data_IF_660906927239
#
_entry.id   IF_660906927239
#
_cell.length_a   1.000
_cell.length_b   1.000
_cell.length_c   1.000
_cell.angle_alpha   90.00
_cell.angle_beta   90.00
_cell.angle_gamma   90.00
#
_symmetry.space_group_name_H-M   'P 1'
#
loop_
_entity.id
_entity.type
_entity.pdbx_description
1 polymer ?
#
# COMPACT_ATOMS: atom_id res chain seq x y z
N UNK A 1 11.92 -8.80 27.61
CA UNK A 1 12.88 -9.44 26.15
C UNK A 1 13.21 -10.38 26.87
N UNK A 2 13.34 -12.07 27.09
CA UNK A 2 13.64 -13.12 26.87
C UNK A 2 14.77 -13.34 26.61
N UNK A 3 15.43 -13.25 25.25
CA UNK A 3 16.18 -13.55 24.66
C UNK A 3 16.78 -12.08 23.38
N UNK A 4 17.93 -11.83 23.07
CA UNK A 4 18.40 -11.23 22.31
C UNK A 4 18.78 -11.72 21.09
N UNK A 5 17.87 -12.23 20.32
CA UNK A 5 18.55 -12.72 18.73
C UNK A 5 19.63 -12.12 17.47
N UNK A 6 20.75 -12.27 17.87
CA UNK A 6 21.79 -11.35 17.34
C UNK A 6 21.46 -11.39 15.52
N UNK A 7 20.57 -12.21 15.23
CA UNK A 7 20.56 -12.29 13.61
C UNK A 7 19.31 -11.36 13.38
N UNK A 8 18.72 -11.05 14.04
CA UNK A 8 17.57 -9.35 14.64
C UNK A 8 18.24 -8.20 14.87
N UNK A 9 19.16 -8.06 14.62
CA UNK A 9 20.43 -6.63 15.22
C UNK A 9 19.34 -4.95 14.79
N UNK A 10 19.10 -5.39 13.78
CA UNK A 10 17.85 -4.11 13.65
C UNK A 10 16.95 -4.33 14.15
N UNK A 11 16.03 -5.01 14.99
CA UNK A 11 14.94 -5.24 15.96
C UNK A 11 15.50 -5.00 17.13
N UNK A 12 17.05 -4.65 17.92
CA UNK A 12 16.56 -4.63 18.89
C UNK A 12 16.73 -2.60 19.28
N UNK A 13 17.17 -2.44 18.70
CA UNK A 13 17.06 -0.61 19.10
C UNK A 13 15.66 -0.62 19.46
N UNK A 14 15.03 -0.85 18.07
CA UNK A 14 13.46 -1.08 18.48
C UNK A 14 12.67 -1.10 19.68
N UNK A 15 13.15 -2.89 19.93
CA UNK A 15 12.48 -3.29 21.15
C UNK A 15 13.39 -2.90 22.97
N UNK A 16 14.36 -2.40 22.57
CA UNK A 16 14.54 -1.54 23.98
C UNK A 16 14.34 -0.17 23.87
N UNK A 17 14.27 0.86 22.33
CA UNK A 17 13.08 1.91 22.19
C UNK A 17 11.30 1.86 22.69
N UNK A 18 11.02 0.77 22.53
CA UNK A 18 9.65 0.26 22.69
C UNK A 18 9.40 -0.03 24.16
N UNK A 19 10.71 -0.57 25.14
CA UNK A 19 10.66 -0.69 26.30
C UNK A 19 10.17 0.28 27.12
N UNK A 20 11.70 1.32 26.69
CA UNK A 20 11.86 2.64 27.26
C UNK A 20 10.71 3.57 27.21
N UNK A 21 10.19 3.67 26.13
CA UNK A 21 8.70 4.13 25.96
C UNK A 21 7.39 3.61 26.96
N UNK A 22 7.46 2.42 27.03
CA UNK A 22 6.63 1.92 27.98
C UNK A 22 6.85 2.81 29.45
N UNK A 23 8.14 2.52 29.78
CA UNK A 23 8.39 2.53 31.33
C UNK A 23 8.22 4.01 31.50
N UNK A 24 8.10 5.29 30.44
CA UNK A 24 8.57 6.02 30.50
C UNK A 24 6.88 7.23 30.40
N UNK A 25 6.14 6.62 30.41
CA UNK A 25 4.54 6.87 30.31
C UNK A 25 3.81 6.49 31.36
N UNK A 26 3.45 7.29 32.52
CA UNK A 26 2.58 7.04 33.33
C UNK A 26 1.13 6.74 33.23
N UNK A 27 0.41 6.95 31.95
CA UNK A 27 -0.83 6.37 31.06
C UNK A 27 -0.75 6.50 30.04
N UNK A 28 -1.05 5.28 29.44
CA UNK A 28 -1.51 5.28 27.72
C UNK A 28 -2.64 5.96 27.79
N UNK A 29 -2.15 6.79 26.24
CA UNK A 29 -3.27 7.76 25.84
C UNK A 29 -4.42 6.67 25.30
N UNK A 30 -5.46 7.22 25.63
CA UNK A 30 -6.66 6.77 25.05
C UNK A 30 -7.21 7.04 23.77
N UNK A 31 -7.32 5.62 22.66
CA UNK A 31 -7.58 6.28 21.61
C UNK A 31 -8.91 5.14 21.25
N UNK A 32 -9.96 6.67 20.99
CA UNK A 32 -11.37 6.40 20.33
C UNK A 32 -11.37 5.64 18.60
N UNK A 33 -11.59 4.89 18.52
CA UNK A 33 -11.73 3.90 17.23
C UNK A 33 -13.38 3.50 17.23
N UNK A 34 -13.39 4.61 15.84
CA UNK A 34 -14.59 5.13 15.10
C UNK A 34 -14.36 3.30 13.53
N UNK A 35 -15.37 2.68 13.31
CA UNK A 35 -15.34 1.65 12.46
C UNK A 35 -16.84 1.73 12.15
N UNK A 36 -16.92 1.15 10.91
CA UNK A 36 -17.79 1.19 9.99
C UNK A 36 -17.68 -0.50 9.54
N UNK A 37 -16.03 -0.94 9.63
CA UNK A 37 -15.95 -2.53 9.13
C UNK A 37 -16.01 -2.97 10.61
N UNK A 38 -16.54 -4.13 11.02
CA UNK A 38 -16.16 -5.02 11.62
C UNK A 38 -14.37 -5.61 11.98
N UNK A 39 -14.20 -5.23 12.43
CA UNK A 39 -12.09 -5.50 13.51
C UNK A 39 -12.55 -6.72 14.35
N UNK A 40 -13.90 -6.78 14.61
CA UNK A 40 -13.59 -7.89 15.86
C UNK A 40 -12.93 -9.54 15.21
N UNK A 41 -11.66 -10.18 16.14
CA UNK A 41 -11.55 -11.08 15.21
C UNK A 41 -13.22 -12.70 15.20
N UNK A 42 -12.90 -12.93 14.04
CA UNK A 42 -14.25 -14.59 13.77
C UNK A 42 -14.37 -15.06 15.06
N UNK A 43 -15.56 -15.00 15.45
CA UNK A 43 -15.67 -16.36 16.62
C UNK A 43 -15.89 -17.79 15.60
N UNK A 44 -15.13 -18.60 16.70
CA UNK A 44 -14.65 -19.86 15.91
C UNK A 44 -15.73 -20.54 16.23
N UNK A 45 -16.33 -21.74 15.54
CA UNK A 45 -17.49 -22.43 16.34
C UNK A 45 -17.31 -23.30 17.37
N UNK A 46 -15.78 -23.31 18.36
CA UNK A 46 -16.19 -23.78 19.33
C UNK A 46 -15.66 -22.58 20.64
N UNK A 47 -16.17 -21.55 20.30
CA UNK A 47 -16.18 -20.43 20.77
C UNK A 47 -14.61 -20.05 21.33
N UNK A 48 -13.87 -20.11 20.25
CA UNK A 48 -12.34 -19.41 20.33
C UNK A 48 -12.20 -18.53 19.50
N UNK A 49 -11.98 -17.42 19.86
CA UNK A 49 -11.49 -15.82 19.35
C UNK A 49 -10.29 -16.71 17.71
N UNK A 50 -11.20 -16.84 16.38
CA UNK A 50 -10.20 -16.91 15.05
C UNK A 50 -9.03 -16.03 15.33
N UNK A 51 -8.22 -15.95 14.18
CA UNK A 51 -7.40 -15.01 13.61
C UNK A 51 -7.70 -14.01 13.04
N UNK A 52 -7.56 -12.73 14.01
CA UNK A 52 -8.10 -11.67 13.63
C UNK A 52 -7.25 -11.08 12.10
N UNK A 53 -8.46 -9.73 11.83
CA UNK A 53 -7.66 -9.29 10.25
C UNK A 53 -6.46 -8.59 10.81
N UNK A 54 -6.93 -7.50 11.50
CA UNK A 54 -6.02 -6.84 12.09
C UNK A 54 -5.35 -6.85 13.23
N UNK A 55 -4.55 -7.31 13.53
CA UNK A 55 -3.02 -7.56 14.47
C UNK A 55 -2.51 -6.45 14.59
N UNK A 56 -2.88 -5.26 13.97
CA UNK A 56 -2.19 -4.51 13.99
C UNK A 56 -2.95 -3.67 15.87
N UNK A 57 -4.00 -3.63 15.60
CA UNK A 57 -4.66 -3.18 16.38
C UNK A 57 -4.31 -3.85 18.36
N UNK A 58 -4.25 -5.35 18.04
CA UNK A 58 -3.18 -5.43 19.14
C UNK A 58 -2.39 -5.37 19.30
N UNK A 59 -1.06 -5.09 18.96
CA UNK A 59 -0.07 -4.57 18.52
C UNK A 59 0.13 -3.17 19.34
N UNK A 60 -0.74 -2.32 19.08
CA UNK A 60 -0.79 -0.86 19.51
C UNK A 60 -1.13 -1.02 20.48
N UNK A 61 -2.71 -1.82 21.21
CA UNK A 61 -2.86 -1.79 22.48
C UNK A 61 -1.76 -1.72 23.66
N UNK A 62 -0.36 -2.75 23.26
CA UNK A 62 0.11 -2.67 24.25
C UNK A 62 1.05 -0.96 24.42
N UNK A 63 0.85 0.00 23.83
CA UNK A 63 1.13 0.81 23.66
C UNK A 63 0.08 2.00 24.13
N UNK A 64 -1.09 2.25 23.37
CA UNK A 64 -2.30 2.71 23.76
C UNK A 64 -3.57 1.84 24.43
N UNK A 65 -4.52 2.40 24.80
CA UNK A 65 -5.78 2.18 25.56
C UNK A 65 -6.50 2.38 24.20
N UNK A 66 -7.78 1.47 24.03
CA UNK A 66 -8.87 1.39 22.72
C UNK A 66 -9.80 1.28 23.72
N UNK A 67 -10.81 2.71 23.04
CA UNK A 67 -12.00 2.35 22.80
C UNK A 67 -13.10 2.33 21.96
N UNK A 68 -13.62 1.47 21.49
CA UNK A 68 -14.55 0.87 20.50
C UNK A 68 -15.95 1.51 20.66
N UNK A 69 -16.25 2.71 19.58
CA UNK A 69 -17.23 3.66 19.73
C UNK A 69 -18.31 3.26 18.95
N UNK A 70 -19.29 3.62 18.57
CA UNK A 70 -20.62 3.16 18.58
C UNK A 70 -20.59 4.10 17.63
N UNK A 71 -20.86 3.78 16.44
CA UNK A 71 -21.43 4.71 14.44
C UNK A 71 -22.19 5.77 14.67
N UNK A 72 -22.78 5.95 15.86
CA UNK A 72 -23.72 7.26 16.24
C UNK A 72 -23.41 7.87 17.17
N UNK A 73 -22.12 7.57 17.55
CA UNK A 73 -21.67 8.55 19.01
C UNK A 73 -22.03 10.19 18.51
N UNK A 74 -22.61 10.75 19.11
CA UNK A 74 -22.56 12.26 19.31
C UNK A 74 -21.37 13.47 20.32
N UNK A 75 -20.81 13.10 20.78
CA UNK A 75 -19.63 13.62 21.82
C UNK A 75 -18.20 12.51 22.01
N UNK A 76 -17.53 13.01 22.21
CA UNK A 76 -16.32 12.06 22.59
C UNK A 76 -15.41 12.78 23.75
N UNK A 77 -15.86 11.70 24.96
CA UNK A 77 -15.13 12.24 25.91
C UNK A 77 -13.89 11.44 26.54
N UNK A 78 -13.24 11.58 27.14
CA UNK A 78 -12.19 10.60 27.13
C UNK A 78 -10.88 10.73 26.16
N UNK A 79 -11.41 10.69 25.20
CA UNK A 79 -10.65 10.38 24.09
C UNK A 79 -9.13 11.36 23.97
N UNK A 80 -8.41 10.91 23.74
CA UNK A 80 -6.68 12.10 23.42
C UNK A 80 -6.51 11.74 22.00
N UNK A 81 -6.88 10.31 21.22
CA UNK A 81 -6.60 10.63 19.82
C UNK A 81 -8.13 9.38 18.96
N UNK A 82 -8.80 10.29 18.00
CA UNK A 82 -9.49 10.06 18.04
C UNK A 82 -9.28 9.05 16.05
N UNK A 83 -9.76 7.45 15.81
CA UNK A 83 -9.20 7.06 14.71
C UNK A 83 -10.73 6.63 14.16
N UNK A 84 -10.40 7.55 12.91
CA UNK A 84 -12.52 7.17 12.17
C UNK A 84 -11.63 6.14 11.11
N UNK A 85 -12.69 5.30 10.89
CA UNK A 85 -12.01 3.96 9.91
C UNK A 85 -13.03 3.50 8.96
N UNK A 86 -12.59 3.50 7.60
CA UNK A 86 -13.81 3.45 6.80
C UNK A 86 -14.99 3.72 6.86
N UNK A 87 -15.51 5.41 6.96
CA UNK A 87 -17.26 5.66 7.02
C UNK A 87 -17.79 5.36 6.30
N UNK A 88 -18.52 4.55 6.16
CA UNK A 88 -19.39 4.50 4.43
C UNK A 88 -20.90 4.46 4.97
N UNK A 89 -21.56 5.42 5.58
CA UNK A 89 -22.73 5.33 6.36
C UNK A 89 -22.44 5.85 7.44
N UNK A 90 -22.00 7.08 7.66
CA UNK A 90 -21.76 7.93 8.78
C UNK A 90 -23.04 8.86 8.43
N UNK A 91 -23.96 8.98 9.85
CA UNK A 91 -25.00 9.85 10.57
C UNK A 91 -24.45 11.59 9.98
N UNK A 92 -24.86 12.32 10.02
CA UNK A 92 -24.61 13.59 10.02
C UNK A 92 -24.12 14.31 11.65
N UNK A 93 -25.28 13.65 12.12
CA UNK A 93 -25.21 13.94 13.98
C UNK A 93 -22.99 13.38 14.39
N UNK A 94 -22.45 11.94 13.68
CA UNK A 94 -21.70 11.59 14.13
C UNK A 94 -20.93 12.51 12.94
N UNK A 95 -20.95 12.88 12.00
CA UNK A 95 -19.86 13.38 11.47
C UNK A 95 -19.86 15.14 11.78
N UNK A 96 -21.08 15.79 12.19
CA UNK A 96 -20.46 17.06 13.16
C UNK A 96 -19.95 16.77 14.52
N UNK A 97 -20.07 15.39 15.43
CA UNK A 97 -19.40 15.23 16.34
C UNK A 97 -18.14 15.13 16.38
N UNK A 98 -17.62 14.49 15.20
CA UNK A 98 -16.42 14.42 14.41
C UNK A 98 -15.75 15.74 14.15
N UNK A 99 -16.35 16.36 13.42
CA UNK A 99 -15.70 18.16 12.76
C UNK A 99 -15.44 18.47 14.13
N UNK A 100 -16.53 18.90 15.10
CA UNK A 100 -16.68 19.28 16.42
C UNK A 100 -15.97 19.19 17.16
N UNK A 101 -14.40 17.57 17.26
CA UNK A 101 -13.39 17.13 18.14
C UNK A 101 -12.53 17.68 16.98
N UNK A 102 -12.25 17.84 16.12
CA UNK A 102 -11.28 18.40 15.43
C UNK A 102 -10.76 19.79 15.68
N UNK A 103 -12.33 20.65 15.40
CA UNK A 103 -12.14 22.08 15.49
C UNK A 103 -11.40 22.20 16.96
N UNK A 104 -11.89 21.52 18.05
CA UNK A 104 -11.69 21.32 19.46
C UNK A 104 -10.04 21.63 19.32
N UNK A 105 -9.26 20.92 18.74
CA UNK A 105 -7.75 20.45 18.88
C UNK A 105 -7.36 18.87 18.98
N UNK A 106 -8.73 18.62 18.89
CA UNK A 106 -8.42 17.20 18.69
C UNK A 106 -7.82 15.90 17.83
N UNK A 107 -7.22 14.99 18.18
CA UNK A 107 -6.07 14.70 17.06
C UNK A 107 -6.67 13.28 16.07
N UNK A 108 -7.00 13.74 15.36
CA UNK A 108 -7.46 12.47 14.58
C UNK A 108 -6.83 11.93 13.25
N UNK A 109 -6.63 10.61 13.18
CA UNK A 109 -7.03 9.87 11.93
C UNK A 109 -7.86 9.69 11.41
N UNK A 110 -7.98 9.69 9.73
CA UNK A 110 -8.75 9.27 9.35
C UNK A 110 -8.63 8.19 7.83
N UNK A 111 -9.39 7.34 7.97
CA UNK A 111 -8.82 6.24 6.61
C UNK A 111 -9.83 6.39 5.85
N UNK A 112 -9.57 6.67 4.44
CA UNK A 112 -11.27 6.82 3.67
C UNK A 112 -10.64 5.56 2.73
N UNK A 113 -11.41 5.28 2.06
CA UNK A 113 -11.37 4.17 0.89
C UNK A 113 -12.56 4.21 0.13
N UNK A 114 -11.95 4.46 -1.21
CA UNK A 114 -13.18 4.40 -2.25
C UNK A 114 -13.55 3.01 -2.79
N UNK A 115 -13.14 1.88 -2.30
CA UNK A 115 -13.23 0.68 -2.72
C UNK A 115 -12.82 -0.45 -1.67
N UNK A 116 -13.31 -0.67 -0.26
CA UNK A 116 -12.76 -1.72 0.12
C UNK A 116 -12.35 -3.01 -0.01
N UNK A 117 -11.48 -3.91 0.18
CA UNK A 117 -11.47 -5.17 -0.64
C UNK A 117 -11.68 -6.23 -0.02
N UNK A 118 -13.51 -6.37 0.56
CA UNK A 118 -13.65 -7.40 1.07
C UNK A 118 -14.55 -8.41 0.72
N UNK A 119 -14.83 -9.50 0.48
CA UNK A 119 -15.20 -10.36 -0.35
C UNK A 119 -16.84 -10.35 -0.40
N UNK A 120 -17.54 -9.56 0.27
CA UNK A 120 -18.99 -9.38 0.62
C UNK A 120 -19.26 -8.18 -0.72
N UNK A 121 -20.22 -8.21 -1.64
CA UNK A 121 -20.72 -7.23 -2.68
C UNK A 121 -20.97 -5.85 -2.10
N UNK A 122 -21.16 -5.58 -1.05
CA UNK A 122 -22.00 -4.70 -0.65
C UNK A 122 -20.67 -3.14 -0.21
N UNK A 123 -19.34 -3.01 -1.31
CA UNK A 123 -18.49 -2.16 -1.17
C UNK A 123 -19.01 -0.91 -1.53
N UNK A 124 -19.35 -0.15 -0.20
CA UNK A 124 -19.83 1.66 -0.11
C UNK A 124 -18.31 2.29 -0.56
N UNK A 125 -18.16 3.41 -0.76
CA UNK A 125 -16.98 4.27 -0.64
C UNK A 125 -16.86 5.22 0.50
N UNK A 126 -16.36 5.43 1.47
CA UNK A 126 -16.13 6.42 2.25
C UNK A 126 -16.76 7.60 2.09
N UNK A 127 -17.68 7.80 3.24
CA UNK A 127 -18.20 9.84 2.77
C UNK A 127 -17.75 10.15 3.91
N UNK A 128 -17.36 11.89 3.94
CA UNK A 128 -17.27 12.50 4.57
C UNK A 128 -17.55 14.00 4.30
N UNK A 129 -18.10 14.16 3.31
CA UNK A 129 -18.60 15.33 2.82
C UNK A 129 -18.16 16.61 3.64
N UNK A 130 -18.42 16.76 4.96
CA UNK A 130 -18.66 18.18 5.43
C UNK A 130 -17.22 18.07 5.95
N UNK A 131 -16.67 17.14 6.52
CA UNK A 131 -15.49 16.89 7.39
C UNK A 131 -14.13 17.20 6.21
N UNK A 132 -14.47 16.75 4.84
CA UNK A 132 -13.73 16.87 3.94
C UNK A 132 -13.34 18.41 3.41
N UNK A 133 -14.38 19.21 3.43
CA UNK A 133 -14.67 20.83 2.90
C UNK A 133 -14.06 21.10 4.41
N UNK A 134 -14.10 21.16 5.42
CA UNK A 134 -13.67 21.59 6.84
C UNK A 134 -12.05 21.21 6.37
N UNK A 135 -11.58 20.34 5.87
CA UNK A 135 -9.98 20.06 5.98
C UNK A 135 -9.98 20.37 5.14
N UNK A 136 -10.34 21.16 4.02
CA UNK A 136 -9.73 21.21 2.83
C UNK A 136 -9.33 20.22 1.79
N UNK A 137 -9.50 18.74 1.71
CA UNK A 137 -9.32 17.70 1.12
C UNK A 137 -10.75 17.67 -0.32
N UNK A 138 -10.61 17.41 -1.03
CA UNK A 138 -10.54 16.55 -2.55
C UNK A 138 -10.13 15.47 -2.47
N UNK A 139 -11.24 14.76 -2.54
CA UNK A 139 -10.97 12.90 -2.32
C UNK A 139 -11.46 12.48 -3.73
N UNK A 140 -10.83 11.82 -4.38
CA UNK A 140 -11.04 11.23 -5.47
C UNK A 140 -11.61 10.05 -5.33
N UNK A 141 -13.03 9.95 -5.26
CA UNK A 141 -12.92 8.46 -5.22
C UNK A 141 -13.17 7.37 -6.36
N UNK A 142 -12.21 7.70 -7.43
CA UNK A 142 -11.78 6.59 -8.56
C UNK A 142 -10.88 5.93 -7.80
N UNK A 143 -10.56 4.75 -8.13
CA UNK A 143 -9.50 4.03 -8.37
C UNK A 143 -7.79 4.11 -8.63
N UNK A 144 -7.33 5.04 -7.97
CA UNK A 144 -5.87 4.94 -8.68
C UNK A 144 -5.04 3.68 -9.00
N UNK A 145 -4.59 3.87 -10.23
CA UNK A 145 -3.75 2.42 -10.62
C UNK A 145 -2.29 3.57 -10.89
N UNK A 146 -1.75 2.57 -10.29
CA UNK A 146 -0.14 2.63 -10.62
C UNK A 146 1.02 1.90 -10.86
N UNK A 147 1.19 1.90 -12.46
CA UNK A 147 1.87 1.00 -13.26
C UNK A 147 3.13 1.04 -12.69
N UNK A 148 3.96 2.17 -12.18
CA UNK A 148 5.77 2.06 -11.85
C UNK A 148 5.74 1.45 -10.43
N UNK A 149 4.82 1.59 -9.63
CA UNK A 149 4.21 1.15 -8.33
C UNK A 149 3.19 -0.54 -8.04
N UNK A 150 3.16 -0.87 -9.03
CA UNK A 150 2.60 -1.93 -8.99
C UNK A 150 2.81 -3.35 -8.16
N UNK A 151 1.95 -4.29 -7.62
CA UNK A 151 2.35 -5.16 -6.71
C UNK A 151 2.56 -6.27 -7.78
N UNK A 152 3.46 -7.33 -7.63
CA UNK A 152 3.81 -8.32 -8.45
C UNK A 152 3.37 -9.71 -7.59
N UNK A 153 2.32 -10.13 -8.17
CA UNK A 153 1.73 -11.44 -7.22
C UNK A 153 2.21 -12.68 -8.11
N UNK A 154 2.74 -13.57 -7.45
CA UNK A 154 2.75 -14.71 -8.09
C UNK A 154 1.69 -15.99 -8.02
N UNK A 155 0.95 -16.30 -8.90
CA UNK A 155 0.20 -17.09 -9.17
C UNK A 155 0.92 -18.53 -9.63
N UNK A 156 0.32 -20.08 -9.18
CA UNK A 156 0.15 -21.04 -9.26
C UNK A 156 -0.88 -21.16 -10.32
N UNK A 157 -0.92 -21.46 -11.73
CA UNK A 157 -1.59 -22.59 -12.63
C UNK A 157 -1.28 -23.25 -12.87
N UNK A 158 -2.12 -24.53 -12.07
CA UNK A 158 -2.53 -25.68 -12.75
C UNK A 158 -2.73 -25.72 -14.11
N UNK A 159 -1.50 -26.30 -14.95
CA UNK A 159 -2.07 -26.48 -16.53
C UNK A 159 -1.67 -27.92 -16.99
N UNK A 160 -3.20 -28.96 -16.64
CA UNK A 160 -2.62 -29.92 -17.03
C UNK A 160 -1.22 -30.69 -16.69
N UNK A 161 -1.78 -31.13 -15.45
CA UNK A 161 -0.47 -31.90 -14.50
C UNK A 161 1.11 -30.98 -14.77
N UNK A 162 1.52 -29.63 -14.92
CA UNK A 162 2.44 -29.05 -15.32
C UNK A 162 1.37 -27.42 -14.31
N UNK A 163 2.27 -27.41 -12.90
CA UNK A 163 2.50 -26.30 -12.90
C UNK A 163 3.27 -24.78 -12.92
N UNK A 164 2.53 -24.17 -13.74
CA UNK A 164 3.82 -22.76 -14.05
C UNK A 164 3.30 -21.83 -13.08
N UNK A 165 4.30 -20.53 -12.96
CA UNK A 165 4.37 -20.03 -12.09
C UNK A 165 3.45 -18.72 -13.25
N UNK A 166 2.90 -17.78 -13.25
CA UNK A 166 2.33 -16.75 -13.35
C UNK A 166 3.19 -15.66 -12.59
N UNK A 167 3.48 -14.49 -13.17
CA UNK A 167 3.32 -13.39 -12.35
C UNK A 167 1.93 -12.65 -12.99
N UNK A 168 1.06 -12.24 -12.21
CA UNK A 168 0.41 -11.00 -11.85
C UNK A 168 0.50 -9.83 -11.55
N UNK A 169 0.26 -8.48 -12.29
CA UNK A 169 0.51 -7.23 -12.22
C UNK A 169 -0.88 -6.47 -11.67
N UNK A 170 -0.67 -5.91 -10.17
CA UNK A 170 -1.80 -5.28 -9.43
C UNK A 170 -1.64 -4.03 -9.52
N UNK A 171 -2.16 -3.69 -11.02
CA UNK A 171 -2.00 -1.91 -10.80
C UNK A 171 -2.47 -1.65 -9.66
N UNK A 172 -4.03 -1.63 -9.48
CA UNK A 172 -4.11 -1.13 -7.96
C UNK A 172 -3.71 -1.64 -6.76
N UNK A 173 -2.53 -2.44 -6.66
CA UNK A 173 -2.01 -2.51 -4.80
C UNK A 173 -0.57 -2.20 -5.52
N UNK A 174 -0.47 -0.40 -5.37
CA UNK A 174 0.95 0.11 -5.43
C UNK A 174 1.63 -0.28 -4.26
N UNK A 175 2.86 -1.01 -4.36
CA UNK A 175 3.91 -0.64 -3.55
C UNK A 175 4.86 0.68 -3.58
N UNK A 176 4.31 1.49 -2.48
CA UNK A 176 5.28 2.81 -2.56
C UNK A 176 6.47 2.89 -1.62
N UNK A 177 7.33 3.05 -2.54
CA UNK A 177 8.76 2.75 -2.19
C UNK A 177 9.83 4.15 -2.36
N UNK A 178 10.96 4.28 -1.82
CA UNK A 178 11.86 6.06 -1.99
C UNK A 178 11.31 7.06 -1.89
N UNK A 179 10.92 7.69 -2.73
CA UNK A 179 11.23 9.32 -3.23
C UNK A 179 9.50 9.51 -2.83
N UNK A 180 9.03 8.44 -3.08
CA UNK A 180 6.91 8.43 -2.35
C UNK A 180 6.60 8.17 -1.62
N UNK A 181 7.78 7.92 -0.33
CA UNK A 181 7.72 8.37 1.36
C UNK A 181 8.09 9.62 1.83
N UNK A 182 7.04 10.16 2.33
CA UNK A 182 7.84 11.54 2.61
C UNK A 182 9.11 11.25 3.67
N UNK A 183 10.36 11.41 3.43
CA UNK A 183 11.61 10.81 4.56
C UNK A 183 11.85 11.89 5.36
N UNK A 184 11.15 13.41 5.18
CA UNK A 184 11.71 14.91 5.95
C UNK A 184 10.37 15.03 6.77
N UNK A 185 9.13 14.16 7.33
CA UNK A 185 8.24 14.30 8.03
C UNK A 185 8.91 12.81 9.04
N UNK A 186 8.73 13.33 10.61
CA UNK A 186 8.53 11.90 11.05
C UNK A 186 7.86 10.69 11.12
N UNK A 187 6.88 11.02 10.37
CA UNK A 187 5.65 9.84 9.84
C UNK A 187 6.44 8.79 9.04
N UNK A 188 7.21 9.57 8.39
CA UNK A 188 7.75 8.66 7.31
C UNK A 188 9.06 8.29 7.33
N UNK A 189 9.95 8.82 8.02
CA UNK A 189 11.06 8.80 8.06
C UNK A 189 11.30 7.01 8.61
N UNK A 190 12.09 6.75 8.05
CA UNK A 190 12.96 5.17 8.06
C UNK A 190 12.38 3.89 7.51
N UNK A 191 10.82 4.49 6.88
CA UNK A 191 10.34 3.73 6.23
C UNK A 191 10.69 3.07 4.91
N UNK A 192 10.48 2.30 4.50
CA UNK A 192 11.17 1.59 3.07
C UNK A 192 10.12 1.33 2.27
N UNK A 193 8.88 0.50 2.83
CA UNK A 193 7.78 -0.21 1.79
C UNK A 193 6.78 0.06 2.43
N UNK A 194 5.64 0.69 1.93
CA UNK A 194 4.45 0.80 2.06
C UNK A 194 3.37 0.19 1.08
N UNK A 195 2.53 -0.58 1.71
CA UNK A 195 1.56 -1.53 0.49
C UNK A 195 0.21 -0.70 0.78
N UNK A 196 -0.27 -0.17 0.03
CA UNK A 196 -1.41 0.75 -0.70
C UNK A 196 -2.23 -0.13 -1.38
N UNK A 197 -3.81 -0.53 -1.33
CA UNK A 197 -4.74 -1.26 -1.77
C UNK A 197 -5.83 -0.28 -2.26
N UNK A 198 -6.17 -0.58 -3.66
CA UNK A 198 -7.15 0.09 -4.30
C UNK A 198 -7.53 1.03 -3.56
N UNK A 199 -6.62 2.45 -3.90
CA UNK A 199 -6.49 3.65 -3.26
C UNK A 199 -7.19 4.69 -3.94
N UNK A 200 -8.05 5.82 -3.19
CA UNK A 200 -8.45 6.94 -3.76
C UNK A 200 -7.36 7.88 -4.29
N UNK A 201 -7.71 8.95 -4.81
CA UNK A 201 -6.61 10.37 -5.07
C UNK A 201 -7.12 10.90 -3.62
N UNK A 202 -6.06 11.95 -3.31
CA UNK A 202 -5.92 12.66 -2.20
C UNK A 202 -5.63 14.44 -2.25
N UNK A 203 -6.00 15.47 -2.42
CA UNK A 203 -5.53 17.12 -3.30
C UNK A 203 -6.01 17.96 -2.40
N UNK A 204 -5.35 19.28 -2.14
CA UNK A 204 -5.79 19.92 -1.53
C UNK A 204 -7.22 20.69 -2.29
N UNK A 205 -8.24 21.06 -1.98
CA UNK A 205 -9.70 21.85 -2.65
C UNK A 205 -9.25 23.19 -2.91
N UNK A 206 -8.49 24.00 -2.13
CA UNK A 206 -8.29 24.79 -2.70
C UNK A 206 -7.00 25.32 -2.16
N UNK A 207 -6.08 26.29 -3.30
CA UNK A 207 -4.19 26.34 -2.25
C UNK A 207 -4.12 27.29 -1.93
N UNK A 208 -5.30 28.32 -1.69
CA UNK A 208 -5.47 29.66 -0.92
C UNK A 208 -5.79 29.43 0.55
N UNK A 209 -5.54 27.77 1.12
CA UNK A 209 -6.08 27.68 2.14
C UNK A 209 -5.27 27.81 3.48
N UNK A 210 -5.62 28.49 4.85
CA UNK A 210 -4.67 28.53 5.96
C UNK A 210 -4.48 26.83 6.55
N UNK A 211 -4.69 25.90 5.95
CA UNK A 211 -4.31 24.21 5.98
C UNK A 211 -2.99 23.91 5.32
N UNK A 212 -2.17 23.60 6.03
CA UNK A 212 -0.90 23.31 5.89
C UNK A 212 -0.99 21.87 5.62
N UNK A 213 -0.97 21.41 4.05
CA UNK A 213 -0.90 19.85 3.53
C UNK A 213 0.34 19.62 3.33
N UNK A 214 0.71 18.54 3.82
CA UNK A 214 1.77 17.78 4.23
C UNK A 214 1.67 16.26 3.25
N UNK A 215 2.21 15.99 1.71
CA UNK A 215 1.95 14.49 1.37
C UNK A 215 2.86 13.88 2.34
N UNK A 216 2.67 12.81 2.98
CA UNK A 216 3.57 11.76 3.37
C UNK A 216 3.53 10.41 2.55
N UNK A 217 2.95 9.92 1.76
CA UNK A 217 2.85 8.72 0.78
C UNK A 217 1.79 9.59 -0.59
N UNK A 218 2.71 9.47 -1.41
CA UNK A 218 2.30 9.55 -3.11
C UNK A 218 2.63 8.50 -4.02
N UNK A 219 1.76 8.82 -4.96
CA UNK A 219 1.95 7.72 -6.29
C UNK A 219 3.16 8.19 -7.39
N UNK A 220 3.31 7.36 -8.16
CA UNK A 220 4.48 7.44 -9.01
C UNK A 220 3.55 8.62 -10.28
N UNK A 221 4.23 9.41 -11.09
CA UNK A 221 3.49 10.19 -12.37
C UNK A 221 2.95 9.34 -13.34
N UNK A 222 2.90 7.31 -13.42
CA UNK A 222 2.28 7.11 -14.30
C UNK A 222 1.61 6.01 -13.44
N UNK A 223 0.32 7.37 -13.60
CA UNK A 223 -0.72 6.81 -13.28
C UNK A 223 -2.20 6.57 -14.16
N UNK A 224 -3.29 6.40 -13.82
CA UNK A 224 -4.57 6.18 -14.06
C UNK A 224 -5.70 5.85 -13.37
N UNK A 225 -6.51 6.98 -13.19
CA UNK A 225 -8.01 6.84 -12.50
C UNK A 225 -8.91 5.94 -13.01
N UNK A 226 -9.77 5.16 -12.46
CA UNK A 226 -10.81 4.24 -12.83
C UNK A 226 -11.75 3.99 -12.30
N UNK A 227 -13.34 4.14 -12.41
CA UNK A 227 -14.42 3.78 -11.40
C UNK A 227 -14.21 2.60 -11.02
N UNK A 228 -14.86 2.49 -9.23
CA UNK A 228 -14.94 1.02 -8.97
C UNK A 228 -15.06 -0.54 -9.67
N UNK A 229 -16.49 -0.06 -10.00
CA UNK A 229 -16.69 -1.17 -11.00
C UNK A 229 -15.77 -1.78 -11.76
N UNK A 230 -14.91 -0.97 -12.21
CA UNK A 230 -13.66 -1.47 -13.26
C UNK A 230 -12.87 -2.04 -12.70
N UNK A 231 -12.75 -2.60 -11.35
CA UNK A 231 -10.99 -3.24 -10.94
C UNK A 231 -11.38 -4.78 -10.66
N UNK A 232 -12.36 -5.35 -10.81
CA UNK A 232 -12.78 -6.69 -10.78
C UNK A 232 -11.80 -7.64 -12.17
N UNK A 233 -11.31 -6.67 -12.86
CA UNK A 233 -10.60 -7.60 -14.26
C UNK A 233 -9.31 -7.00 -14.26
N UNK A 234 -8.04 -7.82 -13.89
CA UNK A 234 -7.00 -7.02 -13.52
C UNK A 234 -6.27 -7.14 -15.48
N UNK A 235 -6.46 -8.28 -15.39
CA UNK A 235 -6.09 -8.03 -17.52
C UNK A 235 -6.87 -7.15 -18.02
N UNK A 236 -7.61 -6.88 -17.90
CA UNK A 236 -8.53 -5.38 -18.83
C UNK A 236 -7.86 -4.42 -18.15
N UNK A 237 -7.64 -4.30 -16.96
CA UNK A 237 -6.95 -3.01 -16.25
C UNK A 237 -5.37 -3.17 -17.03
N UNK A 238 -4.34 -3.90 -17.19
CA UNK A 238 -3.26 -3.91 -17.62
C UNK A 238 -3.37 -3.30 -19.30
N UNK A 239 -4.86 -4.31 -20.24
CA UNK A 239 -4.35 -3.25 -21.25
C UNK A 239 -5.24 -2.62 -21.70
N UNK A 240 -5.67 -1.66 -20.85
CA UNK A 240 -6.61 -0.43 -20.83
C UNK A 240 -5.71 0.54 -20.43
N UNK A 241 -4.64 -0.08 -19.44
CA UNK A 241 -3.63 1.36 -18.65
C UNK A 241 -2.80 2.41 -19.89
N UNK A 242 -3.10 3.65 -19.24
CA UNK A 242 -3.27 5.01 -19.82
C UNK A 242 -2.40 5.51 -19.28
N UNK A 243 -1.64 6.02 -19.12
CA UNK A 243 -0.30 7.26 -17.99
C UNK A 243 -1.22 8.42 -18.19
N UNK A 244 -1.51 8.83 -17.02
CA UNK A 244 -2.21 10.38 -17.45
C UNK A 244 -1.25 11.46 -17.04
N UNK A 245 -0.14 11.24 -16.30
CA UNK A 245 0.95 11.90 -15.82
C UNK A 245 0.70 12.47 -14.45
N UNK A 246 -0.34 12.14 -13.85
CA UNK A 246 -1.11 12.68 -12.80
C UNK A 246 -0.29 12.00 -10.97
N UNK A 247 0.21 12.72 -10.38
CA UNK A 247 0.36 11.91 -8.97
C UNK A 247 -0.83 12.43 -8.04
N UNK A 248 -0.85 11.40 -7.33
CA UNK A 248 -2.15 11.53 -6.12
C UNK A 248 -1.20 11.18 -5.02
N UNK A 249 -1.96 11.81 -3.95
CA UNK A 249 -1.54 11.34 -2.47
C UNK A 249 -2.79 10.59 -2.04
N UNK A 250 -1.49 9.62 -1.15
CA UNK A 250 -2.35 8.32 -0.72
C UNK A 250 -2.78 8.82 0.65
N UNK A 251 -1.93 9.18 1.40
CA UNK A 251 -1.55 9.80 2.96
C UNK A 251 -0.99 11.22 2.38
N UNK A 252 -1.84 11.59 3.66
CA UNK A 252 -1.49 13.31 4.25
C UNK A 252 -1.38 13.83 5.70
N UNK A 253 -0.56 14.65 5.90
CA UNK A 253 -1.01 15.29 7.47
C UNK A 253 -1.33 16.78 6.81
N UNK A 254 -2.63 17.27 7.63
CA UNK A 254 -2.77 18.68 7.66
C UNK A 254 -2.88 19.14 9.47
N UNK A 255 -2.45 20.22 9.66
CA UNK A 255 -2.29 21.04 10.32
C UNK A 255 -2.53 22.77 10.04
N UNK A 256 -3.11 23.05 10.82
CA UNK A 256 -3.21 24.81 10.33
C UNK A 256 -4.75 25.07 10.82
N UNK A 257 -5.41 25.84 10.87
CA UNK A 257 -6.72 26.84 11.75
C UNK A 257 -7.67 26.24 10.07
N UNK A 258 -9.02 26.12 10.46
CA UNK A 258 -10.13 25.94 9.20
C UNK A 258 -11.08 26.93 10.32
N UNK A 259 -12.76 26.51 9.46
CA UNK A 259 -14.03 26.67 9.71
C UNK A 259 -14.32 25.66 9.90
N UNK A 260 -15.41 25.34 10.66
CA UNK A 260 -17.27 24.60 10.56
C UNK A 260 -17.86 24.60 9.35
N UNK A 261 -18.43 24.15 8.70
CA UNK A 261 -19.27 23.91 7.81
C UNK A 261 -21.23 23.28 8.36
N UNK A 262 -21.06 23.64 9.71
CA UNK A 262 -22.26 23.03 10.13
C UNK A 262 -22.91 24.60 11.13
N UNK A 263 -22.13 25.52 10.51
CA UNK A 263 -22.68 26.88 11.46
C UNK A 263 -24.31 27.09 11.13
N UNK A 264 -25.00 26.69 10.72
CA UNK A 264 -26.32 26.74 9.93
C UNK A 264 -27.23 25.04 10.43
N UNK A 265 -26.33 24.18 10.92
CA UNK A 265 -27.27 22.76 11.14
C UNK A 265 -28.08 23.14 12.73
N UNK A 266 -29.28 22.55 12.54
CA UNK A 266 -30.46 22.60 13.58
C UNK A 266 -29.91 21.65 14.69
N UNK A 267 -28.92 20.82 14.55
CA UNK A 267 -28.17 19.83 15.50
C UNK A 267 -27.15 20.83 16.53
N UNK A 268 -26.70 21.72 15.85
CA UNK A 268 -25.93 22.80 16.77
C UNK A 268 -25.64 22.71 18.18
N UNK A 269 -25.20 22.42 18.85
CA UNK A 269 -24.83 22.57 20.12
C UNK A 269 -24.67 23.74 20.63
N UNK A 270 -25.29 23.88 22.09
CA UNK A 270 -24.38 25.46 22.89
C UNK A 270 -23.46 25.64 23.04
N UNK A 271 -22.57 24.70 22.68
CA UNK A 271 -21.17 24.83 22.45
C UNK A 271 -20.44 24.58 21.22
N UNK A 272 -21.13 24.74 19.95
CA UNK A 272 -20.44 24.70 19.13
C UNK A 272 -19.32 25.67 18.93
N UNK A 273 -18.36 25.08 17.58
CA UNK A 273 -16.83 25.61 17.73
C UNK A 273 -17.21 26.21 16.04
N UNK A 274 -16.96 27.20 15.84
CA UNK A 274 -17.24 27.40 14.52
C UNK A 274 -15.76 27.92 13.76
N UNK A 275 -15.02 27.99 14.41
CA UNK A 275 -13.75 27.89 13.58
C UNK A 275 -12.38 26.92 14.86
N UNK A 276 -11.41 26.36 14.09
CA UNK A 276 -10.51 26.12 15.30
C UNK A 276 -9.78 26.76 16.13
N UNK A 277 -9.69 26.61 17.74
CA UNK A 277 -9.14 27.09 18.98
C UNK A 277 -7.90 27.29 18.65
N UNK A 278 -7.06 25.71 18.25
CA UNK A 278 -5.29 25.65 18.53
C UNK A 278 -5.23 25.48 17.30
N UNK A 279 -6.25 25.48 16.22
CA UNK A 279 -5.39 24.96 14.64
C UNK A 279 -5.57 23.10 14.67
N UNK A 280 -5.84 22.45 13.93
CA UNK A 280 -6.03 21.38 13.51
C UNK A 280 -5.05 20.31 13.53
N UNK A 281 -5.32 18.99 13.83
CA UNK A 281 -4.05 18.17 13.65
C UNK A 281 -4.61 16.81 13.13
N UNK A 282 -4.41 16.48 11.76
CA UNK A 282 -5.27 15.06 11.32
C UNK A 282 -4.63 14.76 10.25
N UNK A 283 -4.09 13.43 10.33
CA UNK A 283 -3.44 12.67 9.19
C UNK A 283 -4.72 11.97 8.69
N UNK A 284 -4.48 12.06 6.72
CA UNK A 284 -5.75 11.10 6.81
C UNK A 284 -4.78 10.38 5.47
N UNK A 285 -6.04 9.19 5.30
CA UNK A 285 -4.99 7.91 4.58
C UNK A 285 -6.66 7.77 3.09
N UNK A 286 -6.61 7.82 1.83
CA UNK A 286 -6.99 7.13 0.73
C UNK A 286 -7.29 5.58 0.98
N UNK A 287 -6.92 4.67 1.86
CA UNK A 287 -6.83 3.35 1.64
C UNK A 287 -7.39 3.31 2.89
N UNK A 288 -8.18 2.32 3.16
CA UNK A 288 -8.51 1.14 4.88
C UNK A 288 -7.89 0.23 4.66
N UNK A 289 -7.98 -0.65 3.81
CA UNK A 289 -7.30 -1.90 3.55
C UNK A 289 -6.21 -2.02 4.47
N UNK A 290 -4.77 -1.01 4.15
CA UNK A 290 -3.58 -1.67 4.05
C UNK A 290 -3.12 -1.59 5.44
N UNK A 291 -4.14 -1.57 6.56
CA UNK A 291 -3.95 -2.23 8.00
C UNK A 291 -3.98 -3.58 8.03
N UNK A 292 -4.96 -3.87 7.31
CA UNK A 292 -5.20 -5.35 7.18
C UNK A 292 -4.25 -6.48 6.66
N UNK A 293 -3.87 -7.34 7.89
CA UNK A 293 -3.02 -8.37 7.43
C UNK A 293 -2.14 -9.18 6.26
N UNK A 294 -3.35 -9.39 5.51
CA UNK A 294 -3.39 -9.64 4.14
C UNK A 294 -1.96 -8.58 3.33
N UNK A 295 -1.94 -7.23 3.68
CA UNK A 295 -0.65 -6.65 3.16
C UNK A 295 0.14 -5.89 3.89
N UNK A 296 0.62 -6.30 4.83
CA UNK A 296 1.65 -5.94 5.40
C UNK A 296 2.18 -7.09 6.38
N UNK A 297 1.26 -8.34 7.17
CA UNK A 297 1.82 -9.59 7.70
C UNK A 297 1.67 -10.63 7.75
N UNK A 298 2.62 -11.64 7.63
CA UNK A 298 2.00 -12.87 7.92
C UNK A 298 2.01 -13.17 9.46
N UNK A 299 0.87 -13.31 10.10
CA UNK A 299 0.75 -14.05 11.09
C UNK A 299 0.43 -15.48 11.29
N UNK A 300 1.38 -16.17 12.16
CA UNK A 300 1.72 -17.69 12.59
C UNK A 300 1.13 -17.91 13.88
N UNK A 301 0.24 -19.07 14.00
CA UNK A 301 0.33 -19.36 15.55
C UNK A 301 1.23 -20.05 15.90
N UNK A 302 1.82 -20.02 16.82
CA UNK A 302 2.84 -20.63 17.47
C UNK A 302 2.70 -20.99 18.73
N UNK A 303 2.26 -22.71 19.10
CA UNK A 303 1.60 -22.45 20.80
C UNK A 303 0.93 -21.35 21.11
N UNK A 304 0.37 -20.44 22.16
CA UNK A 304 -0.84 -19.82 22.33
C UNK A 304 -0.83 -18.18 21.79
N UNK A 305 0.90 -17.98 21.28
CA UNK A 305 1.57 -17.01 20.48
C UNK A 305 1.56 -16.67 19.02
N UNK A 306 0.84 -15.38 19.36
CA UNK A 306 0.80 -15.10 17.41
C UNK A 306 2.46 -14.50 17.10
N UNK A 307 3.13 -14.98 15.73
CA UNK A 307 3.99 -14.43 15.51
C UNK A 307 4.08 -14.01 14.40
N UNK A 308 4.12 -12.60 14.60
CA UNK A 308 4.26 -11.38 13.79
C UNK A 308 4.99 -11.61 12.23
N UNK A 309 4.81 -12.12 11.32
CA UNK A 309 6.27 -11.44 10.84
C UNK A 309 5.83 -10.64 9.30
N UNK A 310 5.97 -8.96 8.91
CA UNK A 310 6.22 -7.86 8.85
C UNK A 310 6.55 -7.80 7.41
N UNK A 311 5.57 -8.02 6.27
CA UNK A 311 5.95 -8.08 4.43
C UNK A 311 6.35 -6.49 4.31
N UNK A 312 6.03 -5.67 4.75
CA UNK A 312 5.93 -4.26 4.38
C UNK A 312 6.09 -3.11 5.79
N UNK A 313 6.00 -1.83 6.00
CA UNK A 313 5.93 -1.20 7.34
C UNK A 313 4.67 -0.41 7.16
N UNK A 314 3.53 -0.82 6.91
CA UNK A 314 2.61 -0.41 7.27
C UNK A 314 2.28 -0.30 8.68
N UNK A 315 2.44 -1.14 9.42
CA UNK A 315 2.04 -1.26 11.10
C UNK A 315 3.22 -0.24 11.84
N UNK A 316 4.40 -0.20 11.16
CA UNK A 316 5.67 1.18 11.81
C UNK A 316 4.80 2.46 11.18
N UNK A 317 4.50 2.17 9.94
CA UNK A 317 3.48 3.73 9.31
C UNK A 317 2.41 4.77 10.70
N UNK A 318 1.27 2.91 10.75
CA UNK A 318 0.64 3.52 11.66
C UNK A 318 0.96 3.88 13.11
N UNK A 319 1.93 3.28 13.30
CA UNK A 319 2.89 3.72 14.87
C UNK A 319 3.11 5.32 14.93
N UNK A 320 4.00 5.33 13.36
CA UNK A 320 4.40 6.45 13.54
C UNK A 320 3.66 7.36 13.30
N UNK A 321 2.68 7.54 12.67
CA UNK A 321 1.21 8.23 12.97
C UNK A 321 0.90 9.00 13.87
N UNK A 322 0.68 7.69 15.12
CA UNK A 322 0.13 7.48 16.12
C UNK A 322 1.07 8.39 17.03
N UNK A 323 2.33 8.26 16.74
CA UNK A 323 3.29 8.81 18.39
C UNK A 323 3.60 10.20 17.73
N UNK A 324 3.43 10.79 16.00
CA UNK A 324 3.29 12.26 15.96
C UNK A 324 2.34 12.78 17.16
N UNK A 325 1.18 12.49 16.30
CA UNK A 325 -0.14 13.20 16.78
C UNK A 325 -0.30 13.00 18.44
N UNK A 326 0.57 12.19 19.27
CA UNK A 326 0.78 12.10 20.74
C UNK A 326 2.09 12.75 21.36
N UNK A 327 2.67 13.47 20.87
CA UNK A 327 3.73 14.30 20.84
C UNK A 327 5.04 13.48 21.47
N UNK A 328 5.30 11.92 20.50
CA UNK A 328 6.25 11.68 20.88
C UNK A 328 7.12 11.31 19.73
N UNK A 329 7.44 12.50 18.51
CA UNK A 329 8.06 12.20 17.46
C UNK A 329 9.54 11.59 17.89
N UNK A 330 9.94 12.18 18.88
CA UNK A 330 12.01 11.77 19.52
C UNK A 330 11.75 10.31 19.31
N UNK A 331 10.69 9.64 19.54
CA UNK A 331 11.40 8.34 19.33
C UNK A 331 10.80 7.24 18.45
N UNK A 332 10.24 8.26 17.14
CA UNK A 332 9.76 7.84 15.83
C UNK A 332 11.80 7.71 15.23
N UNK A 333 12.26 8.94 15.56
CA UNK A 333 13.89 8.87 15.00
C UNK A 333 14.39 7.70 15.61
N UNK A 334 14.35 7.43 16.86
CA UNK A 334 15.39 6.69 17.75
C UNK A 334 15.16 4.95 16.98
N UNK A 335 13.85 4.83 16.81
CA UNK A 335 12.77 3.36 16.12
C UNK A 335 13.45 3.30 14.60
N UNK A 336 13.60 4.29 14.18
CA UNK A 336 13.41 4.41 12.47
C UNK A 336 15.11 4.26 11.54
N UNK A 337 16.54 3.99 13.18
CA UNK A 337 17.84 4.19 12.38
C UNK A 337 18.32 3.24 11.75
N UNK A 338 17.45 2.44 11.15
CA UNK A 338 17.36 1.69 9.72
C UNK A 338 18.54 2.20 8.97
N UNK A 339 19.47 1.39 8.19
CA UNK A 339 20.21 2.13 7.01
C UNK A 339 18.82 2.34 5.48
N UNK A 340 19.35 3.59 5.66
CA UNK A 340 18.42 4.11 4.62
C UNK A 340 18.45 3.45 3.05
N UNK A 341 17.27 2.50 3.01
CA UNK A 341 17.27 1.81 1.45
C UNK A 341 17.14 2.75 0.28
N UNK A 342 18.04 2.53 -0.11
CA UNK A 342 17.66 3.81 -1.51
C UNK A 342 17.58 2.85 -2.87
N UNK A 343 16.35 2.80 -3.37
CA UNK A 343 15.72 2.07 -4.94
C UNK A 343 16.77 2.77 -5.69
N UNK A 344 16.47 2.79 -6.60
CA UNK A 344 17.01 2.44 -7.80
C UNK A 344 15.85 2.62 -8.71
N UNK A 345 15.45 3.55 -8.36
CA UNK A 345 13.94 4.33 -8.70
C UNK A 345 14.05 4.39 -10.84
N UNK A 346 14.96 4.83 -11.10
CA UNK A 346 15.24 4.55 -12.60
C UNK A 346 15.15 3.61 -12.88
N UNK A 347 15.76 2.31 -12.39
CA UNK A 347 15.64 1.03 -12.60
C UNK A 347 14.22 0.12 -12.51
N UNK A 348 13.99 0.14 -11.72
CA UNK A 348 12.40 0.15 -10.97
C UNK A 348 11.34 0.93 -12.64
N UNK A 349 11.07 1.80 -12.75
CA UNK A 349 10.76 2.38 -13.87
C UNK A 349 10.51 1.76 -15.08
N UNK A 350 12.19 1.70 -15.53
CA UNK A 350 12.33 1.08 -16.00
C UNK A 350 11.95 0.13 -16.87
N UNK A 351 11.63 -1.17 -15.30
CA UNK A 351 11.32 -2.81 -15.46
C UNK A 351 9.83 -2.39 -15.49
N UNK A 352 9.23 -1.65 -14.75
CA UNK A 352 7.71 -1.26 -14.94
C UNK A 352 7.29 -1.20 -16.03
N UNK A 353 8.22 -0.24 -17.01
CA UNK A 353 7.28 0.09 -18.27
C UNK A 353 7.92 -1.07 -19.14
N UNK A 354 8.72 -2.43 -19.13
CA UNK A 354 8.74 -3.46 -19.71
C UNK A 354 8.29 -4.60 -19.55
N UNK A 355 7.74 -4.52 -17.97
CA UNK A 355 6.82 -5.27 -17.63
C UNK A 355 5.43 -4.81 -18.12
N UNK A 356 5.06 -3.58 -18.24
CA UNK A 356 3.60 -3.49 -18.83
C UNK A 356 3.12 -4.10 -20.01
N UNK A 357 4.54 -3.68 -20.64
CA UNK A 357 4.33 -3.46 -22.45
C UNK A 357 4.35 -5.14 -22.52
N UNK A 358 5.05 -6.52 -21.78
CA UNK A 358 4.89 -7.68 -22.39
C UNK A 358 3.69 -8.38 -21.38
N UNK A 359 3.76 -7.77 -19.90
CA UNK A 359 2.98 -8.81 -19.26
C UNK A 359 1.19 -8.68 -19.97
N UNK A 360 0.58 -7.82 -20.78
CA UNK A 360 -0.73 -7.95 -21.07
C UNK A 360 -0.69 -8.49 -22.15
N UNK A 361 0.69 -8.70 -22.97
CA UNK A 361 0.21 -9.71 -24.28
C UNK A 361 0.62 -10.98 -23.78
N UNK A 362 0.87 -11.15 -22.76
CA UNK A 362 1.39 -12.68 -21.87
C UNK A 362 -0.21 -13.14 -21.53
N UNK A 363 -0.87 -12.17 -20.43
CA UNK A 363 -1.54 -12.64 -20.34
C UNK A 363 -3.01 -13.40 -21.17
N UNK A 364 -3.24 -11.75 -22.55
CA UNK A 364 -4.04 -12.10 -23.33
C UNK A 364 -3.90 -12.97 -23.96
N UNK A 365 -2.38 -13.77 -24.43
CA UNK A 365 -2.28 -14.93 -25.50
C UNK A 365 -2.56 -16.53 -24.47
N UNK A 366 -2.41 -16.35 -23.58
CA UNK A 366 -2.70 -17.15 -22.26
C UNK A 366 -3.91 -17.85 -22.14
N UNK A 367 -4.91 -16.28 -22.09
CA UNK A 367 -6.37 -16.68 -22.08
C UNK A 367 -6.68 -16.87 -23.32
N UNK A 368 -6.41 -16.95 -24.69
CA UNK A 368 -6.38 -17.43 -25.94
C UNK A 368 -6.09 -19.03 -26.03
N UNK A 369 -4.87 -19.10 -25.65
CA UNK A 369 -4.68 -20.60 -25.19
C UNK A 369 -5.50 -21.29 -24.26
N UNK A 370 -5.65 -21.07 -23.32
CA UNK A 370 -7.53 -21.60 -22.03
C UNK A 370 -8.55 -22.04 -23.39
N UNK A 371 -8.66 -20.65 -23.90
CA UNK A 371 -10.29 -20.93 -24.19
C UNK A 371 -10.06 -21.98 -25.23
N UNK A 372 -8.90 -22.51 -26.37
CA UNK A 372 -8.83 -22.71 -27.46
C UNK A 372 -8.80 -24.16 -26.78
N UNK A 373 -7.78 -24.42 -25.84
CA UNK A 373 -7.87 -25.62 -24.58
C UNK A 373 -9.06 -26.24 -24.43
N UNK A 374 -10.18 -25.39 -23.65
CA UNK A 374 -11.32 -25.66 -23.25
C UNK A 374 -12.37 -25.90 -24.45
N UNK A 375 -12.28 -25.30 -25.75
CA UNK A 375 -12.91 -25.60 -27.06
C UNK A 375 -12.41 -27.33 -27.48
N UNK A 376 -11.31 -27.14 -27.34
CA UNK A 376 -10.77 -28.51 -27.94
C UNK A 376 -11.65 -29.66 -26.44
N UNK A 377 -11.58 -29.66 -25.32
CA UNK A 377 -11.81 -30.70 -24.74
C UNK A 377 -12.97 -30.82 -24.52
N UNK A 378 -14.10 -29.18 -24.58
CA UNK A 378 -15.70 -29.77 -25.38
C UNK A 378 -16.20 -30.47 -26.30
N UNK A 379 -15.22 -30.63 -28.04
CA UNK A 379 -15.31 -31.11 -28.67
C UNK A 379 -14.71 -32.64 -28.54
N UNK A 380 -14.07 -33.23 -27.47
CA UNK A 380 -13.64 -34.50 -27.14
C UNK A 380 -15.28 -34.70 -25.79
N UNK A 381 -15.30 -34.27 -25.06
CA UNK A 381 -16.41 -34.67 -23.60
C UNK A 381 -17.55 -35.00 -24.38
N UNK A 382 -18.10 -34.21 -25.84
CA UNK A 382 -18.94 -34.85 -25.83
C UNK A 382 -19.51 -36.43 -26.09
N UNK A 383 -18.31 -36.79 -25.57
CA UNK A 383 -18.20 -38.43 -26.51
C UNK A 383 -18.47 -39.46 -25.13
N UNK A 384 -18.63 -39.31 -23.57
CA UNK A 384 -18.81 -40.63 -22.96
C UNK A 384 -19.73 -41.14 -23.12
N UNK A 385 -19.84 -41.91 -24.06
CA UNK A 385 -21.28 -43.00 -24.23
C UNK A 385 -21.42 -43.48 -25.78
N UNK A 386 -21.12 -42.80 -26.71
CA UNK A 386 -21.34 -43.30 -28.16
C UNK A 386 -20.21 -43.32 -28.85
N UNK A 387 -19.84 -44.55 -29.11
CA UNK A 387 -18.83 -44.43 -30.65
C UNK A 387 -19.34 -44.19 -32.18
N UNK A 388 -19.30 -42.84 -32.19
CA UNK A 388 -19.42 -42.01 -33.27
C UNK A 388 -18.03 -41.48 -33.92
N UNK A 389 -17.60 -42.29 -34.77
CA UNK A 389 -16.72 -41.34 -35.53
C UNK A 389 -17.07 -39.77 -35.90
N UNK A 390 -16.01 -39.01 -35.82
CA UNK A 390 -15.74 -37.73 -36.18
C UNK A 390 -16.18 -37.22 -37.41
N UNK A 391 -17.40 -36.41 -38.19
CA UNK A 391 -17.28 -36.24 -39.56
C UNK A 391 -15.92 -35.18 -39.73
N UNK A 392 -15.55 -35.46 -41.40
CA UNK A 392 -14.62 -34.65 -41.40
C UNK A 392 -14.49 -33.29 -41.12
N UNK A 393 -15.84 -32.53 -41.16
CA UNK A 393 -15.72 -31.12 -40.36
C UNK A 393 -15.41 -30.93 -38.92
N UNK A 394 -15.23 -32.21 -37.85
CA UNK A 394 -14.65 -31.84 -36.93
C UNK A 394 -13.63 -32.52 -36.78
N UNK A 395 -12.78 -33.08 -37.25
CA UNK A 395 -11.39 -33.25 -37.58
C UNK A 395 -11.02 -32.32 -38.44
N UNK A 396 -11.24 -31.33 -39.13
CA UNK A 396 -10.80 -30.07 -39.43
C UNK A 396 -10.76 -29.13 -38.51
N UNK A 397 -12.01 -28.92 -37.56
CA UNK A 397 -11.78 -27.91 -36.67
C UNK A 397 -10.38 -28.09 -35.34
N UNK A 398 -10.87 -29.49 -35.41
CA UNK A 398 -9.78 -30.10 -34.51
C UNK A 398 -8.15 -29.69 -34.75
N UNK A 399 -7.72 -30.20 -35.94
CA UNK A 399 -6.61 -29.92 -36.76
C UNK A 399 -6.23 -28.17 -36.83
N UNK A 400 -7.56 -27.50 -36.85
CA UNK A 400 -6.94 -25.80 -37.11
C UNK A 400 -6.65 -25.54 -35.36
N UNK A 401 -7.78 -26.06 -34.51
CA UNK A 401 -7.78 -25.67 -32.91
C UNK A 401 -6.21 -26.12 -32.62
N UNK A 402 -5.36 -27.30 -32.63
CA UNK A 402 -4.20 -28.09 -32.83
C UNK A 402 -3.61 -26.63 -33.18
N UNK A 403 -3.10 -26.59 -34.30
CA UNK A 403 -2.49 -25.43 -35.11
C UNK A 403 -2.58 -24.00 -34.50
N UNK A 404 -3.76 -23.65 -34.27
CA UNK A 404 -3.73 -22.33 -33.12
C UNK A 404 -3.05 -22.80 -31.79
N UNK A 405 -3.45 -23.75 -31.20
CA UNK A 405 -2.41 -23.77 -29.97
C UNK A 405 -1.22 -24.00 -30.01
N UNK A 406 -0.58 -24.38 -30.79
CA UNK A 406 1.24 -24.54 -31.19
C UNK A 406 1.58 -22.58 -31.63
N UNK A 407 0.99 -22.21 -32.01
CA UNK A 407 1.01 -20.92 -32.81
C UNK A 407 1.21 -20.16 -31.38
N UNK A 408 0.29 -19.80 -30.54
CA UNK A 408 -0.66 -19.43 -29.41
C UNK A 408 0.88 -19.44 -28.23
N UNK A 409 1.06 -21.16 -28.46
CA UNK A 409 2.41 -21.30 -27.62
C UNK A 409 3.90 -21.11 -28.27
N UNK A 410 3.83 -20.56 -29.65
CA UNK A 410 5.34 -19.81 -29.87
C UNK A 410 5.27 -18.73 -29.33
N UNK A 411 4.26 -17.89 -30.12
CA UNK A 411 4.07 -16.51 -29.35
C UNK A 411 4.41 -15.87 -28.32
N UNK A 412 3.66 -17.02 -27.06
CA UNK A 412 3.70 -16.91 -26.10
C UNK A 412 5.25 -17.20 -25.41
N UNK A 413 6.03 -17.83 -26.30
CA UNK A 413 7.76 -18.46 -25.46
C UNK A 413 8.30 -16.77 -25.92
N UNK A 414 8.11 -16.21 -27.32
CA UNK A 414 8.42 -14.94 -27.58
C UNK A 414 8.74 -13.76 -26.78
N UNK A 415 7.00 -13.70 -25.96
CA UNK A 415 6.86 -12.91 -25.73
C UNK A 415 7.52 -13.08 -24.32
N UNK A 416 7.36 -13.81 -23.81
CA UNK A 416 8.79 -14.29 -22.13
C UNK A 416 9.89 -14.05 -22.88
N UNK A 417 10.50 -14.27 -23.86
CA UNK A 417 12.00 -14.26 -24.46
C UNK A 417 12.19 -13.19 -24.19
N UNK A 418 11.45 -12.12 -25.24
CA UNK A 418 11.56 -10.75 -25.39
C UNK A 418 11.47 -9.89 -23.94
N UNK A 419 10.66 -9.98 -23.05
CA UNK A 419 10.38 -9.68 -21.71
C UNK A 419 11.94 -10.02 -20.66
N UNK A 420 12.16 -11.14 -20.61
CA UNK A 420 13.79 -12.03 -19.99
C UNK A 420 14.74 -10.95 -20.96
N UNK A 421 15.03 -10.70 -21.70
CA UNK A 421 16.14 -10.27 -22.81
C UNK A 421 16.13 -8.76 -22.27
N UNK A 422 14.84 -8.09 -22.15
CA UNK A 422 14.78 -6.48 -22.07
C UNK A 422 15.56 -6.23 -20.52
N UNK A 423 14.74 -7.31 -19.54
CA UNK A 423 15.26 -7.21 -18.28
C UNK A 423 16.84 -7.57 -17.79
N UNK A 424 17.55 -8.25 -18.86
CA UNK A 424 18.54 -9.02 -18.51
C UNK A 424 19.60 -7.70 -18.80
N UNK A 425 19.56 -7.49 -20.39
CA UNK A 425 19.97 -6.43 -21.03
C UNK A 425 20.09 -4.86 -19.91
N UNK A 426 19.42 -4.45 -19.28
CA UNK A 426 19.13 -3.50 -18.14
C UNK A 426 19.87 -3.68 -16.91
N UNK A 427 20.29 -5.16 -16.84
CA UNK A 427 20.21 -5.44 -15.45
C UNK A 427 22.34 -5.75 -15.78
N UNK A 428 22.58 -6.23 -16.83
CA UNK A 428 23.93 -6.26 -17.29
C UNK A 428 24.65 -4.93 -17.47
N UNK A 429 23.58 -3.82 -18.18
CA UNK A 429 24.51 -2.37 -18.87
C UNK A 429 24.71 -1.60 -17.00
N UNK A 430 23.85 -1.86 -15.99
CA UNK A 430 23.83 -1.63 -14.43
C UNK A 430 24.91 -2.06 -14.28
N UNK A 431 25.03 -3.60 -14.51
CA UNK A 431 26.41 -4.37 -13.67
C UNK A 431 27.50 -3.85 -14.46
N UNK A 432 27.46 -3.67 -15.54
CA UNK A 432 28.99 -3.22 -16.34
C UNK A 432 29.48 -2.01 -15.89
N UNK A 433 28.53 -1.29 -15.73
CA UNK A 433 28.58 0.31 -15.24
C UNK A 433 28.95 0.43 -14.19
N UNK A 434 28.84 -0.33 -12.81
CA UNK A 434 28.76 -0.79 -10.78
C UNK A 434 30.48 -1.29 -11.34
N UNK A 435 31.02 -2.28 -12.35
CA UNK A 435 32.00 -2.81 -12.21
C UNK A 435 33.22 -1.95 -12.68
N UNK A 436 32.91 -1.38 -13.90
CA UNK A 436 33.77 -0.61 -14.30
C UNK A 436 33.81 1.00 -14.10
N UNK A 437 32.66 1.59 -13.85
CA UNK A 437 32.75 2.42 -13.61
C UNK A 437 33.85 3.03 -12.33
N UNK A 438 33.69 2.60 -11.34
CA UNK A 438 34.60 2.75 -9.88
C UNK A 438 35.89 2.50 -10.14
N UNK A 439 36.32 1.55 -10.37
CA UNK A 439 38.15 1.17 -11.29
C UNK A 439 38.64 2.51 -12.42
N UNK A 440 37.92 2.70 -13.10
CA UNK A 440 38.29 3.81 -14.00
C UNK A 440 38.53 5.27 -13.56
N UNK A 441 37.45 5.37 -12.86
CA UNK A 441 37.34 6.66 -11.85
C UNK A 441 38.71 6.86 -10.67
N UNK A 442 38.82 5.85 -9.96
CA UNK A 442 39.92 5.25 -8.97
C UNK A 442 41.64 5.64 -10.32
N UNK A 443 41.14 4.99 -11.33
CA UNK A 443 42.84 5.18 -11.95
C UNK A 443 42.59 6.73 -12.94
N UNK A 444 41.80 7.17 -13.11
CA UNK A 444 41.80 8.50 -13.67
C UNK A 444 41.86 9.49 -12.45
N UNK A 445 41.41 9.27 -11.65
CA UNK A 445 41.75 10.20 -10.39
C UNK A 445 43.35 9.85 -9.57
N UNK A 446 43.97 8.94 -10.23
CA UNK A 446 45.21 8.31 -9.60
C UNK A 446 46.17 9.25 -10.22
N UNK A 447 45.61 9.51 -12.16
CA UNK A 447 46.61 10.12 -13.29
C UNK A 447 46.37 11.50 -12.56
N UNK A 448 45.22 12.34 -12.21
CA UNK A 448 45.16 13.97 -11.81
C UNK A 448 45.59 14.13 -11.01
N UNK A 449 45.67 12.97 -9.86
CA UNK A 449 46.30 13.79 -8.28
C UNK A 449 47.82 13.91 -8.82
N UNK A 450 48.26 15.36 -8.69
CA UNK A 450 48.98 15.60 -9.14
C UNK A 450 50.19 15.48 -8.33
N UNK A 451 51.71 14.87 -8.38
CA UNK A 451 52.88 14.61 -8.13
C UNK A 451 52.86 15.53 -6.80
N UNK A 452 52.51 16.37 -6.35
CA UNK A 452 52.71 17.24 -5.84
C UNK A 452 52.58 16.79 -4.06
N UNK A 453 52.70 16.00 -3.64
CA UNK A 453 52.86 15.19 -2.58
C UNK A 453 54.39 14.68 -2.23
N UNK A 454 55.52 15.82 -2.79
CA UNK A 454 56.34 15.28 -2.51
C UNK A 454 56.94 14.56 -1.23
N UNK A 455 57.29 13.39 -1.66
CA UNK A 455 58.44 12.43 -0.45
C UNK A 455 59.76 13.42 0.05
N UNK A 456 59.61 14.33 1.03
CA UNK A 456 60.86 14.79 1.44
C UNK A 456 61.58 13.47 1.91
N UNK A 457 62.83 13.27 1.26
CA UNK A 457 64.09 12.54 1.20
C UNK A 457 64.61 13.05 2.50
N UNK A 458 64.36 12.73 3.73
CA UNK A 458 65.14 12.69 4.98
C UNK A 458 66.48 12.12 4.63
N UNK A 459 67.53 13.00 4.17
CA UNK A 459 68.56 12.78 4.13
C UNK A 459 69.40 12.56 5.29
N UNK A 460 69.20 11.61 6.27
CA UNK A 460 70.91 10.77 6.94
C UNK A 460 71.92 11.59 7.00
N UNK A 461 72.56 12.58 7.77
CA UNK A 461 73.74 12.40 8.09
C UNK A 461 74.02 11.93 9.49
#
# INVERSE_FOLDING_TARGET
VPFFDPSKGGSLEKQITDIIFKLNRSKKPMIGFLSWVDTAPPMMPNNQLGQGEYTILEELSYFYDFEFLDTDVENFENIDLLMVYHPSDITEKTEYAVEQFILNGGKTVIFLDPFFEKNDHSNKSSSLENILKTLNINFNENIILDGAQATRLQTQQNISDNTSLQTMLKLNWPEVRGQYINQQEDIGNGLSLIRIVSPGGLAPLNEDSEINYIPLISSSDVTMDIPMKEVHDPIKLINNFQPTGVEYDFGVKLTGNTSSQYDDFEFKKDNHISSSTNGINVVLFSDADFIRNAFWARVQKFLDTNVIETTSDNGSLITNVLDSLTGFDEFINLRNKETPFRPFTVVQKLQAEAEQKYLGQEQELQNQLDETLSQIQNLSAGRAGENVDLSDKQLMELANFQVLVEQTRKQLREVRRNLSKDIDLLANKINILNTFLIPILLILLMFFIPRQLGIRKRSSK
#
